data_IF_856871505893
#
_entry.id   IF_856871505893
#
_cell.length_a   1.000
_cell.length_b   1.000
_cell.length_c   1.000
_cell.angle_alpha   90.00
_cell.angle_beta   90.00
_cell.angle_gamma   90.00
#
_symmetry.space_group_name_H-M   'P 1'
#
loop_
_entity.id
_entity.type
_entity.pdbx_description
1 polymer ?
#
# COMPACT_ATOMS: atom_id res chain seq x y z
N UNK A 1 -45.84 60.96 9.74
CA UNK A 1 -45.35 59.51 10.92
C UNK A 1 -44.18 59.26 9.86
N UNK A 2 -43.04 59.73 10.81
CA UNK A 2 -41.52 59.09 10.56
C UNK A 2 -41.48 57.46 10.96
N UNK A 3 -41.28 56.73 10.14
CA UNK A 3 -40.69 55.26 10.04
C UNK A 3 -39.16 55.78 10.26
N UNK A 4 -38.82 55.70 11.56
CA UNK A 4 -37.35 55.10 11.99
C UNK A 4 -37.02 53.69 11.70
N UNK A 5 -36.42 53.62 10.78
CA UNK A 5 -35.88 52.26 10.48
C UNK A 5 -34.50 51.84 11.52
N UNK A 6 -35.03 50.76 12.24
CA UNK A 6 -33.39 50.50 13.80
C UNK A 6 -33.06 49.60 12.41
N UNK A 7 -31.38 50.10 12.11
CA UNK A 7 -30.34 49.00 11.40
C UNK A 7 -29.98 48.30 12.87
N UNK A 8 -30.46 47.25 12.74
CA UNK A 8 -29.73 46.24 13.50
C UNK A 8 -28.27 45.48 12.80
N UNK A 9 -26.98 46.31 13.35
CA UNK A 9 -25.91 45.64 12.77
C UNK A 9 -25.31 44.36 13.40
N UNK A 10 -25.75 43.04 13.46
CA UNK A 10 -25.35 41.95 13.76
C UNK A 10 -23.73 41.67 13.50
N UNK A 11 -22.76 42.28 14.27
CA UNK A 11 -21.31 41.81 14.65
C UNK A 11 -21.24 40.59 15.14
N UNK A 12 -21.06 39.52 14.00
CA UNK A 12 -20.78 38.21 14.24
C UNK A 12 -19.20 38.46 14.56
N UNK A 13 -18.84 38.62 15.95
CA UNK A 13 -17.70 38.17 16.73
C UNK A 13 -17.81 36.89 16.15
N UNK A 14 -16.91 36.17 15.40
CA UNK A 14 -15.91 35.40 14.90
C UNK A 14 -14.84 35.02 15.91
N UNK A 15 -15.15 34.13 17.15
CA UNK A 15 -13.79 33.62 17.80
C UNK A 15 -12.78 32.61 16.71
N UNK A 16 -11.58 32.78 16.94
CA UNK A 16 -10.52 32.29 16.22
C UNK A 16 -10.89 31.03 17.02
N UNK A 17 -10.93 29.93 16.30
CA UNK A 17 -10.85 28.47 16.72
C UNK A 17 -9.29 27.33 16.63
N UNK A 18 -9.16 26.98 17.74
CA UNK A 18 -8.27 25.81 17.45
C UNK A 18 -8.61 24.80 16.91
N UNK A 19 -7.91 24.15 15.47
CA UNK A 19 -8.48 23.33 14.87
C UNK A 19 -8.16 21.92 15.17
N UNK A 20 -7.26 21.37 15.12
CA UNK A 20 -5.60 20.21 15.35
C UNK A 20 -4.57 20.48 15.64
N UNK A 21 -4.15 19.54 16.95
CA UNK A 21 -4.51 18.93 17.42
C UNK A 21 -6.21 19.09 18.58
N UNK A 22 -7.00 18.31 18.36
CA UNK A 22 -8.53 18.38 19.06
C UNK A 22 -8.28 18.34 20.62
N UNK A 23 -8.88 19.15 21.64
CA UNK A 23 -8.71 19.13 22.81
C UNK A 23 -8.72 17.79 23.26
N UNK A 24 -7.96 17.23 24.01
CA UNK A 24 -7.74 15.83 24.98
C UNK A 24 -7.38 14.80 23.83
N UNK A 25 -7.67 15.00 22.26
CA UNK A 25 -6.84 13.81 21.62
C UNK A 25 -6.02 13.75 21.84
N UNK A 26 -5.94 12.26 21.57
CA UNK A 26 -4.66 11.25 21.54
C UNK A 26 -4.37 10.96 20.00
N UNK A 27 -2.64 10.83 19.72
CA UNK A 27 -2.07 11.31 18.46
C UNK A 27 -1.27 10.38 18.46
N UNK A 28 -1.42 9.19 17.10
CA UNK A 28 -0.29 8.69 17.23
C UNK A 28 0.68 8.55 16.28
N UNK A 29 1.73 9.92 16.20
CA UNK A 29 2.53 10.37 15.95
C UNK A 29 3.45 11.15 16.47
N UNK A 30 4.55 11.39 16.00
CA UNK A 30 5.65 12.12 16.87
C UNK A 30 5.19 13.52 15.69
N UNK A 31 5.30 13.66 14.61
CA UNK A 31 5.11 14.76 13.39
C UNK A 31 3.66 15.48 13.78
N UNK A 32 3.42 16.25 14.49
CA UNK A 32 2.06 16.66 14.79
C UNK A 32 1.99 18.29 13.97
N UNK A 33 0.76 18.03 13.34
CA UNK A 33 0.42 19.31 12.57
C UNK A 33 -0.70 19.85 13.69
N UNK A 34 -0.57 21.68 13.96
CA UNK A 34 -1.21 22.15 14.34
C UNK A 34 -1.78 23.16 13.40
N UNK A 35 -3.33 23.07 13.30
CA UNK A 35 -3.80 24.20 12.51
C UNK A 35 -5.39 24.87 13.15
N UNK A 36 -5.46 25.96 12.94
CA UNK A 36 -6.35 27.05 13.31
C UNK A 36 -6.96 27.90 12.42
N UNK A 37 -7.76 29.02 12.92
CA UNK A 37 -8.93 29.58 12.00
C UNK A 37 -7.89 30.89 11.22
N UNK A 38 -7.85 30.95 10.16
CA UNK A 38 -7.45 32.41 9.84
C UNK A 38 -8.38 33.40 10.21
N UNK A 39 -7.68 34.52 11.05
CA UNK A 39 -8.22 35.54 11.25
C UNK A 39 -8.12 37.28 10.20
N UNK A 40 -9.41 37.40 10.44
CA UNK A 40 -8.98 38.50 9.44
C UNK A 40 -8.19 39.26 9.24
N UNK A 41 -7.25 40.15 8.52
CA UNK A 41 -6.09 41.02 8.34
C UNK A 41 -5.38 40.84 9.39
N UNK A 42 -5.07 39.29 9.60
CA UNK A 42 -3.66 38.37 10.54
C UNK A 42 -2.89 38.00 9.82
N UNK A 43 -1.68 38.14 9.51
CA UNK A 43 -0.59 37.80 8.86
C UNK A 43 0.03 37.01 9.56
N UNK A 44 0.76 37.20 10.89
CA UNK A 44 1.23 36.23 11.73
C UNK A 44 0.96 35.62 12.74
N UNK A 45 1.45 35.07 13.49
CA UNK A 45 0.93 34.05 14.46
C UNK A 45 1.69 33.66 15.39
N UNK A 46 1.94 33.48 16.77
CA UNK A 46 2.69 33.01 17.77
C UNK A 46 2.32 31.96 18.21
N UNK A 47 2.44 30.49 17.81
CA UNK A 47 2.17 29.29 18.36
C UNK A 47 3.44 29.16 19.54
N UNK A 48 3.10 28.63 20.51
CA UNK A 48 3.84 27.75 21.99
C UNK A 48 3.18 26.68 22.16
N UNK A 49 4.21 25.77 22.12
CA UNK A 49 4.34 23.91 22.59
C UNK A 49 4.42 23.51 24.03
N UNK A 50 4.30 23.47 25.01
CA UNK A 50 4.70 23.00 26.29
C UNK A 50 4.35 21.74 26.63
N UNK A 51 4.92 21.33 27.60
CA UNK A 51 5.15 20.24 28.47
C UNK A 51 4.35 20.24 29.32
N UNK A 52 3.62 21.62 30.03
CA UNK A 52 2.81 22.12 31.03
C UNK A 52 2.07 22.92 30.83
N UNK A 53 0.90 22.79 31.41
CA UNK A 53 -0.23 23.44 31.08
C UNK A 53 -0.03 25.21 31.61
N UNK A 54 1.25 25.32 32.37
CA UNK A 54 1.65 27.12 32.90
C UNK A 54 2.82 28.03 31.54
N UNK A 55 2.69 27.00 31.21
CA UNK A 55 3.88 27.31 30.03
C UNK A 55 5.08 28.33 30.75
N UNK A 56 5.91 28.31 31.99
CA UNK A 56 6.89 28.17 32.00
C UNK A 56 8.12 27.38 31.33
N UNK A 57 8.95 28.73 31.43
CA UNK A 57 10.35 28.80 30.24
C UNK A 57 10.95 27.48 30.56
N UNK A 58 10.79 26.72 31.09
CA UNK A 58 11.75 25.41 31.36
C UNK A 58 10.64 23.90 30.78
N UNK A 59 9.54 24.74 30.43
CA UNK A 59 8.56 23.62 29.96
C UNK A 59 8.31 23.95 28.59
N UNK A 60 8.12 25.18 28.15
CA UNK A 60 8.62 25.18 26.50
C UNK A 60 9.37 24.89 25.81
N UNK A 61 8.65 23.77 24.93
CA UNK A 61 9.71 22.73 23.84
C UNK A 61 9.11 23.64 22.75
N UNK A 62 8.39 24.53 22.30
CA UNK A 62 8.59 25.21 20.76
C UNK A 62 7.87 26.78 21.24
N UNK A 63 8.49 27.49 20.56
CA UNK A 63 7.82 29.16 20.56
C UNK A 63 8.52 29.79 19.39
N UNK A 64 7.29 29.68 18.46
CA UNK A 64 7.75 30.21 17.59
C UNK A 64 6.84 31.21 16.68
N UNK A 65 6.98 32.24 15.61
CA UNK A 65 6.18 32.82 14.68
C UNK A 65 6.24 32.04 13.14
N UNK A 66 5.11 32.02 12.65
CA UNK A 66 4.47 31.18 11.25
C UNK A 66 3.21 32.39 10.82
N UNK A 67 3.58 32.58 9.42
CA UNK A 67 2.56 33.32 8.22
C UNK A 67 1.70 32.40 8.19
N UNK A 68 0.82 31.72 8.79
CA UNK A 68 0.24 30.77 8.16
C UNK A 68 -0.60 29.77 9.40
N UNK A 69 -2.07 30.24 9.37
CA UNK A 69 -2.77 28.97 10.40
C UNK A 69 -2.85 27.37 10.33
N UNK A 70 -1.22 27.21 10.18
CA UNK A 70 -0.91 26.07 10.23
C UNK A 70 0.89 25.64 10.65
N UNK A 71 1.40 24.79 11.45
CA UNK A 71 1.96 24.51 11.92
C UNK A 71 2.58 22.91 11.98
N UNK A 72 3.42 22.30 11.68
CA UNK A 72 4.23 21.51 12.16
C UNK A 72 5.63 20.87 12.48
N UNK A 73 5.40 20.30 13.79
CA UNK A 73 6.51 20.52 15.25
C UNK A 73 6.53 18.63 14.36
N UNK A 74 8.15 18.76 13.98
CA UNK A 74 9.07 17.26 13.43
C UNK A 74 9.76 16.84 14.54
N UNK A 75 10.46 17.49 15.56
CA UNK A 75 11.72 17.05 16.16
C UNK A 75 11.17 17.14 17.73
N UNK A 76 10.63 17.26 18.05
CA UNK A 76 10.07 17.72 20.03
C UNK A 76 9.40 17.29 20.70
N UNK A 77 8.66 16.62 19.78
CA UNK A 77 7.94 15.42 20.56
C UNK A 77 8.37 14.13 20.37
N UNK A 78 7.89 14.07 21.56
CA UNK A 78 8.26 12.62 21.64
C UNK A 78 6.56 11.64 22.05
N UNK A 79 6.68 10.10 21.73
CA UNK A 79 5.76 9.03 22.46
C UNK A 79 5.13 9.38 23.84
N UNK A 80 3.90 8.48 24.24
CA UNK A 80 4.08 8.58 25.88
C UNK A 80 3.92 10.16 26.63
N UNK A 81 3.23 11.10 25.92
CA UNK A 81 3.44 12.03 26.68
C UNK A 81 2.56 12.89 26.37
N UNK A 82 2.11 13.77 27.46
CA UNK A 82 1.07 14.89 27.50
C UNK A 82 1.85 16.30 26.59
N UNK A 83 1.34 17.45 26.01
CA UNK A 83 1.39 18.04 25.47
C UNK A 83 0.03 18.97 25.61
N UNK A 84 0.69 20.36 25.82
CA UNK A 84 -0.21 21.63 25.97
C UNK A 84 0.40 22.87 24.43
N UNK A 85 -0.85 23.65 23.76
CA UNK A 85 -0.57 24.32 22.87
C UNK A 85 -1.32 25.54 23.02
N UNK A 86 -1.17 26.47 22.27
CA UNK A 86 -1.84 27.76 22.33
C UNK A 86 -1.04 28.58 21.10
N UNK A 87 -2.16 29.66 20.93
CA UNK A 87 -2.06 30.74 19.59
C UNK A 87 -2.00 31.75 19.92
N UNK A 88 -1.31 32.53 19.54
CA UNK A 88 -2.25 34.10 19.53
C UNK A 88 -2.04 34.81 18.16
N UNK A 89 -2.38 35.84 17.96
CA UNK A 89 -1.74 36.86 16.35
C UNK A 89 -0.72 37.81 16.93
N UNK A 90 -0.11 37.96 16.35
CA UNK A 90 1.33 39.01 16.16
C UNK A 90 0.74 40.35 14.98
N UNK A 91 0.75 41.09 15.54
CA UNK A 91 0.15 42.54 15.06
C UNK A 91 1.13 43.35 15.15
N UNK A 92 1.80 44.05 14.27
CA UNK A 92 3.25 45.22 13.86
C UNK A 92 2.88 45.79 15.17
N UNK A 93 2.52 46.35 16.14
CA UNK A 93 1.78 46.96 17.23
C UNK A 93 1.91 46.33 18.46
N UNK A 94 1.92 45.01 18.15
CA UNK A 94 1.02 44.72 19.33
C UNK A 94 0.81 42.86 18.82
N UNK A 95 1.29 42.21 20.74
CA UNK A 95 0.37 40.96 20.61
C UNK A 95 -0.80 40.27 21.21
N UNK A 96 -1.39 40.05 20.20
CA UNK A 96 -3.06 39.22 20.81
C UNK A 96 -2.65 38.76 22.02
N UNK A 97 -3.81 38.19 22.80
CA UNK A 97 -4.27 37.45 23.74
C UNK A 97 -3.75 36.15 23.32
N UNK A 98 -3.66 35.15 23.67
CA UNK A 98 -3.91 33.66 23.62
C UNK A 98 -5.00 33.27 23.44
N UNK A 99 -5.17 32.47 22.38
CA UNK A 99 -6.79 32.40 21.63
C UNK A 99 -7.33 31.37 23.18
N UNK A 100 -7.09 29.84 23.22
CA UNK A 100 -7.58 29.61 24.19
C UNK A 100 -5.98 28.31 24.45
N UNK A 101 -5.48 27.69 25.42
CA UNK A 101 -5.12 26.21 25.40
C UNK A 101 -5.52 24.55 25.41
N UNK A 102 -4.95 24.39 24.27
CA UNK A 102 -5.56 23.04 24.22
C UNK A 102 -4.54 21.55 24.68
N UNK A 103 -5.04 20.70 25.05
CA UNK A 103 -3.81 19.48 25.18
C UNK A 103 -4.30 18.18 24.52
N UNK A 104 -3.11 17.45 23.90
CA UNK A 104 -3.21 16.32 23.24
C UNK A 104 -2.14 15.17 24.18
N UNK A 105 -2.23 13.80 23.89
CA UNK A 105 -1.39 13.15 24.47
C UNK A 105 -1.38 12.37 23.02
N UNK A 106 0.57 12.12 23.02
CA UNK A 106 0.85 10.96 22.24
C UNK A 106 0.32 9.92 22.65
N UNK A 107 0.89 8.78 21.50
CA UNK A 107 0.64 7.17 22.24
C UNK A 107 1.61 6.61 22.72
N UNK A 108 1.56 5.60 23.01
CA UNK A 108 2.83 4.71 23.28
C UNK A 108 3.40 4.13 21.71
N UNK A 109 4.72 4.22 21.62
CA UNK A 109 4.94 3.56 20.67
C UNK A 109 5.08 2.11 20.69
N UNK A 110 4.90 1.56 19.53
CA UNK A 110 4.19 0.36 19.40
C UNK A 110 5.19 -0.41 18.53
N UNK A 111 6.63 0.10 18.13
CA UNK A 111 7.75 -0.66 17.05
C UNK A 111 8.64 0.11 16.96
N UNK A 112 9.54 -0.41 17.09
CA UNK A 112 10.85 -0.39 17.10
C UNK A 112 11.77 -1.10 15.50
N UNK A 113 12.59 -0.48 15.19
CA UNK A 113 13.70 -0.70 14.27
C UNK A 113 15.02 -0.46 14.45
N UNK A 114 15.45 -2.14 13.93
CA UNK A 114 17.12 -1.64 13.87
C UNK A 114 17.05 -1.03 12.54
N UNK A 115 17.95 -0.32 12.46
CA UNK A 115 18.49 0.64 11.30
C UNK A 115 20.04 0.31 11.00
N UNK A 116 20.23 0.08 9.62
CA UNK A 116 22.00 -0.12 9.62
C UNK A 116 21.90 0.70 8.10
N UNK A 117 22.59 2.18 8.23
CA UNK A 117 22.88 2.72 7.44
C UNK A 117 24.40 2.05 6.37
N UNK A 118 24.49 1.95 4.90
CA UNK A 118 25.39 1.65 4.69
C UNK A 118 26.24 2.18 3.37
N UNK A 119 25.33 3.30 3.40
CA UNK A 119 26.25 4.61 2.65
C UNK A 119 25.17 6.04 3.03
N UNK A 120 25.15 6.62 3.36
CA UNK A 120 24.97 8.01 4.29
C UNK A 120 24.58 8.91 3.08
N UNK A 121 25.60 9.27 2.30
CA UNK A 121 25.59 9.69 0.96
C UNK A 121 24.47 9.20 0.13
N UNK A 122 24.09 8.81 0.09
CA UNK A 122 22.92 7.57 -0.91
C UNK A 122 21.30 7.88 -0.35
N UNK A 123 21.56 8.56 0.98
CA UNK A 123 19.54 8.16 1.37
C UNK A 123 19.11 9.63 0.92
N UNK A 124 18.27 8.75 0.49
CA UNK A 124 17.00 10.13 -0.11
C UNK A 124 16.16 11.09 1.18
N UNK A 125 16.10 11.82 0.83
CA UNK A 125 15.34 12.64 1.97
C UNK A 125 13.82 12.06 2.29
N UNK A 126 13.15 11.30 2.38
CA UNK A 126 11.85 11.04 2.90
C UNK A 126 11.56 10.02 3.99
N UNK A 127 10.12 9.61 4.32
CA UNK A 127 9.31 8.97 5.08
C UNK A 127 9.41 7.39 4.48
N UNK A 128 9.92 6.24 5.49
CA UNK A 128 9.59 4.93 5.15
C UNK A 128 8.60 4.29 5.28
N UNK A 129 8.03 4.01 4.59
CA UNK A 129 6.69 3.54 5.27
C UNK A 129 6.31 1.95 5.61
N UNK A 130 6.28 1.23 6.19
CA UNK A 130 5.99 -0.41 6.45
C UNK A 130 4.90 -1.14 7.16
N UNK A 131 4.60 -1.76 5.85
CA UNK A 131 3.16 -2.83 6.44
C UNK A 131 4.04 -4.28 7.08
N UNK A 132 3.52 -4.16 8.40
CA UNK A 132 3.69 -5.61 8.93
C UNK A 132 2.40 -6.53 9.15
N UNK A 133 2.45 -7.10 8.61
CA UNK A 133 1.25 -8.50 8.19
C UNK A 133 0.98 -9.17 9.18
N UNK A 134 1.97 -9.77 10.28
CA UNK A 134 2.20 -10.54 11.63
C UNK A 134 1.42 -10.00 12.45
N UNK A 135 1.65 -8.71 12.50
CA UNK A 135 1.25 -7.77 13.57
C UNK A 135 0.36 -6.51 13.48
N UNK A 136 -0.38 -6.85 11.90
CA UNK A 136 -1.38 -5.90 11.19
C UNK A 136 -0.95 -4.86 11.83
N UNK A 137 -0.05 -3.86 11.37
CA UNK A 137 0.41 -2.44 11.77
C UNK A 137 1.17 -2.09 10.60
N UNK A 138 0.92 -0.77 10.48
CA UNK A 138 1.47 0.28 9.63
C UNK A 138 2.30 1.04 10.40
N UNK A 139 3.61 1.49 9.48
CA UNK A 139 4.75 2.40 10.77
C UNK A 139 5.42 2.83 9.87
N UNK A 140 5.70 4.23 10.44
CA UNK A 140 6.36 5.25 9.26
C UNK A 140 7.67 5.94 10.03
N UNK A 141 8.51 5.62 9.20
CA UNK A 141 10.12 5.49 10.15
C UNK A 141 10.86 7.31 8.91
N UNK A 142 11.50 7.95 9.91
CA UNK A 142 12.38 8.93 9.08
C UNK A 142 13.93 8.53 8.78
N UNK A 143 14.34 9.05 8.66
CA UNK A 143 15.94 8.81 8.11
C UNK A 143 16.92 8.23 8.81
N UNK A 144 16.68 8.41 10.42
CA UNK A 144 17.23 8.05 11.25
C UNK A 144 16.32 6.73 12.08
N UNK A 145 15.47 5.73 11.49
CA UNK A 145 14.69 5.13 12.24
C UNK A 145 13.98 5.00 13.54
N UNK A 146 13.51 6.79 13.47
CA UNK A 146 12.65 7.01 14.64
C UNK A 146 11.17 6.92 13.89
N UNK A 147 10.47 5.73 14.64
CA UNK A 147 8.79 6.05 14.51
C UNK A 147 8.42 6.93 14.47
N UNK A 148 7.36 7.83 13.90
CA UNK A 148 7.04 9.05 13.42
C UNK A 148 5.54 9.03 13.85
N UNK A 149 5.34 7.82 13.10
CA UNK A 149 3.57 7.31 12.97
C UNK A 149 3.56 5.83 12.50
N UNK A 150 2.39 5.49 13.51
CA UNK A 150 1.51 4.50 13.22
C UNK A 150 0.12 4.37 13.51
N UNK A 151 -0.50 2.76 12.63
CA UNK A 151 -2.07 3.20 12.47
C UNK A 151 -2.54 3.41 13.68
N UNK A 152 -2.26 3.29 15.15
CA UNK A 152 -3.01 3.15 16.73
C UNK A 152 -3.16 1.41 16.43
N UNK A 153 -4.60 1.92 16.66
CA UNK A 153 -5.67 0.29 16.87
C UNK A 153 -6.53 0.22 15.56
N UNK A 154 -6.34 0.64 14.54
CA UNK A 154 -6.61 0.00 13.21
C UNK A 154 -6.42 -0.78 12.55
N UNK A 155 -4.93 -1.32 13.36
CA UNK A 155 -4.34 -3.54 13.53
C UNK A 155 -4.90 -3.15 11.19
N UNK A 156 -3.77 -2.14 10.56
CA UNK A 156 -3.92 -2.39 9.26
C UNK A 156 -2.63 -2.90 9.02
N UNK A 157 -2.67 -3.83 7.98
CA UNK A 157 -1.69 -4.29 6.91
C UNK A 157 -1.39 -3.13 5.96
N UNK A 158 -0.35 -2.39 5.44
CA UNK A 158 -0.40 -1.63 4.58
C UNK A 158 -0.04 -2.18 3.06
N UNK A 159 -0.61 -2.32 2.10
CA UNK A 159 -0.38 -2.68 0.71
C UNK A 159 0.18 -2.08 -0.10
N UNK A 160 -0.19 -0.37 0.17
CA UNK A 160 0.22 0.53 -0.74
C UNK A 160 -0.42 1.83 -0.45
N UNK A 161 0.73 2.68 -1.00
CA UNK A 161 0.54 4.27 -0.88
C UNK A 161 1.06 4.92 -2.30
N UNK A 162 -0.10 6.11 -2.93
CA UNK A 162 0.26 6.66 -3.67
C UNK A 162 0.81 7.87 -3.50
N UNK A 163 1.15 8.65 -4.85
CA UNK A 163 1.97 10.20 -4.56
C UNK A 163 1.58 11.38 -3.74
N UNK A 164 -0.03 10.74 -3.69
CA UNK A 164 -1.11 11.55 -2.98
C UNK A 164 -0.90 11.70 -1.80
N UNK A 165 -0.33 10.49 -1.00
CA UNK A 165 0.00 9.97 0.59
C UNK A 165 -1.55 9.35 0.82
N UNK A 166 -2.08 8.67 -0.48
CA UNK A 166 -3.25 8.10 0.56
C UNK A 166 -2.38 6.35 0.76
N UNK A 167 -3.19 5.82 1.94
CA UNK A 167 -2.69 4.94 2.25
C UNK A 167 -3.67 3.32 2.15
N UNK A 168 -3.36 2.61 1.16
CA UNK A 168 -4.16 1.51 1.16
C UNK A 168 -4.11 -0.04 2.06
N UNK A 169 -4.91 -0.43 2.24
CA UNK A 169 -4.46 -2.18 2.73
C UNK A 169 -5.96 -2.71 3.50
N UNK A 170 -5.42 -3.79 4.27
CA UNK A 170 -5.98 -4.64 5.04
C UNK A 170 -6.47 -4.61 6.42
N UNK A 171 -7.87 -4.18 6.84
CA UNK A 171 -8.14 -4.16 8.55
C UNK A 171 -8.16 -5.58 8.87
N UNK A 172 -7.43 -6.14 10.08
CA UNK A 172 -7.61 -7.01 10.37
C UNK A 172 -8.98 -7.19 11.76
N UNK A 173 -9.24 -6.44 11.69
CA UNK A 173 -10.55 -6.15 12.88
C UNK A 173 -11.56 -6.68 12.66
N UNK A 174 -12.05 -7.19 11.32
CA UNK A 174 -13.19 -7.98 11.20
C UNK A 174 -12.72 -9.60 10.44
N UNK A 175 -11.76 -9.74 10.93
CA UNK A 175 -11.38 -11.35 10.64
C UNK A 175 -12.84 -12.17 10.67
N UNK A 176 -13.37 -13.15 9.84
CA UNK A 176 -12.80 -13.54 8.72
C UNK A 176 -12.63 -12.73 7.71
N UNK A 177 -13.41 -11.84 7.74
CA UNK A 177 -14.10 -10.25 6.78
C UNK A 177 -13.04 -9.05 6.84
N UNK A 178 -12.28 -9.94 6.09
CA UNK A 178 -10.80 -8.67 5.80
C UNK A 178 -11.41 -8.03 5.01
N UNK A 179 -11.80 -6.22 5.34
CA UNK A 179 -12.07 -5.74 3.82
C UNK A 179 -10.83 -4.58 3.73
N UNK A 180 -10.62 -4.82 2.39
CA UNK A 180 -9.77 -3.83 1.87
C UNK A 180 -10.00 -2.13 1.83
N UNK A 181 -9.20 -1.33 2.39
CA UNK A 181 -9.43 0.02 3.27
C UNK A 181 -8.69 1.15 2.03
N UNK A 182 -9.14 1.75 2.19
CA UNK A 182 -8.04 3.62 2.11
C UNK A 182 -8.53 3.73 3.34
N UNK A 183 -7.02 4.82 4.10
CA UNK A 183 -7.33 5.40 5.68
C UNK A 183 -6.04 6.50 5.16
N UNK A 184 -5.96 7.07 6.33
CA UNK A 184 -5.06 8.61 6.77
C UNK A 184 -4.15 8.52 8.09
N UNK A 185 -3.51 9.67 7.62
CA UNK A 185 -2.70 9.45 8.79
C UNK A 185 -3.21 10.40 9.97
N UNK A 186 -4.88 10.55 10.52
CA UNK A 186 -5.68 10.39 11.57
C UNK A 186 -6.22 9.42 12.02
N UNK A 187 -6.12 8.01 10.91
CA UNK A 187 -6.38 7.00 11.82
C UNK A 187 -7.95 6.86 11.17
N UNK A 188 -8.35 7.63 10.11
CA UNK A 188 -9.48 7.10 9.31
C UNK A 188 -9.49 6.65 8.54
N UNK A 189 -10.82 5.83 8.25
CA UNK A 189 -11.45 5.00 7.20
C UNK A 189 -12.11 6.00 6.34
N UNK A 190 -11.33 6.31 5.43
CA UNK A 190 -11.85 6.89 4.16
C UNK A 190 -12.82 6.47 3.21
N UNK A 191 -12.21 5.10 2.88
CA UNK A 191 -13.05 4.13 1.99
C UNK A 191 -13.05 2.56 2.21
N UNK A 192 -14.34 1.59 2.48
CA UNK A 192 -13.73 0.39 2.75
C UNK A 192 -14.48 -0.41 1.69
N UNK A 193 -14.14 -1.56 1.41
CA UNK A 193 -15.05 -2.71 0.47
C UNK A 193 -16.26 -2.72 1.08
N UNK A 194 -17.25 -3.56 -0.07
CA UNK A 194 -18.05 -3.58 -0.06
C UNK A 194 -18.16 -5.32 1.18
N UNK A 195 -18.81 -5.63 2.12
CA UNK A 195 -19.07 -5.87 3.79
C UNK A 195 -19.32 -7.28 3.55
N UNK A 196 -19.94 -7.89 2.52
CA UNK A 196 -20.31 -8.99 1.54
C UNK A 196 -19.59 -9.74 0.82
N UNK A 197 -18.13 -9.58 0.60
CA UNK A 197 -16.96 -9.94 -0.29
C UNK A 197 -16.23 -9.59 0.28
N UNK A 198 -15.39 -11.04 0.31
CA UNK A 198 -14.18 -11.23 0.87
C UNK A 198 -13.05 -10.50 -0.24
N UNK A 199 -12.51 -9.34 0.07
CA UNK A 199 -11.50 -8.42 -0.77
C UNK A 199 -10.08 -9.48 -0.89
N UNK A 200 -8.98 -9.82 -1.06
CA UNK A 200 -8.24 -10.78 -1.17
C UNK A 200 -6.97 -9.59 -0.91
N UNK A 201 -5.96 -10.18 0.40
CA UNK A 201 -5.05 -9.37 1.16
C UNK A 201 -3.82 -8.45 0.46
N UNK A 202 -3.51 -9.24 -1.04
CA UNK A 202 -2.60 -9.11 -1.63
C UNK A 202 -2.61 -7.15 -2.36
N UNK A 203 -3.70 -6.72 -2.86
CA UNK A 203 -3.90 -5.39 -3.20
C UNK A 203 -4.95 -4.79 -3.24
N UNK A 204 -5.25 -3.30 -3.08
CA UNK A 204 -6.42 -2.53 -2.88
C UNK A 204 -5.83 -1.59 -3.52
N UNK A 205 -6.17 -0.52 -4.35
CA UNK A 205 -6.21 0.66 -4.42
C UNK A 205 -7.06 1.45 -5.56
N UNK A 206 -7.37 2.70 -5.60
CA UNK A 206 -8.03 3.79 -5.85
C UNK A 206 -7.00 3.97 -7.71
N UNK A 207 -8.02 3.72 -8.32
CA UNK A 207 -7.66 3.57 -9.69
C UNK A 207 -7.96 5.24 -10.06
N UNK A 208 -7.30 5.83 -11.82
CA UNK A 208 -7.64 7.43 -11.74
C UNK A 208 -9.06 7.58 -12.22
N UNK A 209 -9.85 7.26 -12.63
CA UNK A 209 -11.67 7.54 -12.46
C UNK A 209 -11.98 7.68 -10.89
N UNK A 210 -10.76 7.12 -10.18
CA UNK A 210 -11.37 7.33 -8.53
C UNK A 210 -12.15 6.61 -8.48
N UNK A 211 -12.49 5.20 -8.99
CA UNK A 211 -13.07 4.11 -8.45
C UNK A 211 -12.24 2.84 -7.42
N UNK A 212 -12.36 2.17 -6.87
CA UNK A 212 -11.27 1.21 -6.45
C UNK A 212 -11.50 0.14 -6.83
N UNK A 213 -10.21 -0.66 -7.06
CA UNK A 213 -9.94 -1.50 -7.59
C UNK A 213 -9.33 -2.71 -6.72
N UNK A 214 -9.03 -4.16 -6.66
CA UNK A 214 -8.92 -5.42 -5.75
C UNK A 214 -8.91 -6.39 -6.33
N UNK A 215 -8.57 -7.50 -5.76
CA UNK A 215 -8.42 -8.79 -5.99
C UNK A 215 -9.41 -9.51 -5.37
N UNK A 216 -10.43 -10.47 -5.77
CA UNK A 216 -11.45 -11.01 -4.95
C UNK A 216 -10.93 -12.59 -5.43
N UNK A 217 -10.93 -13.54 -4.27
CA UNK A 217 -11.22 -14.99 -5.07
C UNK A 217 -12.36 -15.64 -5.46
N UNK A 218 -12.17 -16.42 -6.82
CA UNK A 218 -12.58 -17.03 -7.48
C UNK A 218 -12.53 -18.44 -7.30
N UNK A 219 -13.49 -19.62 -7.46
CA UNK A 219 -13.49 -21.00 -7.52
C UNK A 219 -14.20 -21.85 -8.74
N UNK A 220 -12.99 -22.55 -9.10
CA UNK A 220 -13.54 -23.86 -10.14
C UNK A 220 -13.72 -24.81 -9.96
N UNK A 221 -14.13 -26.39 -10.15
CA UNK A 221 -13.71 -27.02 -9.98
C UNK A 221 -12.69 -27.75 -11.28
N UNK A 222 -11.46 -28.29 -11.36
CA UNK A 222 -10.64 -28.64 -12.20
C UNK A 222 -9.50 -29.77 -11.79
N UNK A 223 -9.02 -30.60 -12.97
CA UNK A 223 -8.61 -31.54 -12.42
C UNK A 223 -7.10 -31.90 -11.46
N UNK A 224 -7.01 -32.75 -10.70
CA UNK A 224 -5.90 -32.68 -9.85
C UNK A 224 -4.78 -32.96 -11.21
N UNK A 225 -3.54 -32.49 -11.71
CA UNK A 225 -2.75 -32.69 -12.79
C UNK A 225 -1.73 -34.18 -12.52
N UNK A 226 -1.40 -34.80 -13.54
CA UNK A 226 -0.72 -35.74 -13.08
C UNK A 226 1.18 -35.23 -12.59
N UNK A 227 1.52 -35.86 -11.66
CA UNK A 227 2.68 -35.52 -10.97
C UNK A 227 3.54 -36.41 -9.85
N UNK A 228 4.44 -35.92 -8.88
CA UNK A 228 4.21 -36.79 -7.63
C UNK A 228 4.05 -36.80 -6.90
N UNK A 229 3.41 -35.38 -6.89
CA UNK A 229 1.89 -35.74 -5.87
C UNK A 229 0.67 -36.40 -6.02
N UNK A 230 0.00 -37.00 -7.45
CA UNK A 230 -0.82 -37.99 -7.58
C UNK A 230 -0.99 -38.77 -6.17
N UNK A 231 -0.47 -39.43 -6.03
CA UNK A 231 -0.52 -40.57 -5.10
C UNK A 231 -1.00 -40.17 -3.85
N UNK A 232 -0.15 -38.91 -3.81
CA UNK A 232 -0.59 -38.09 -2.12
C UNK A 232 -2.69 -38.34 -2.10
N UNK A 233 -2.97 -37.20 -3.23
CA UNK A 233 -4.36 -37.24 -3.65
C UNK A 233 -5.38 -38.12 -3.92
N UNK A 234 -4.70 -39.68 -4.59
CA UNK A 234 -5.35 -40.70 -4.43
C UNK A 234 -5.41 -41.23 -3.12
N UNK A 235 -4.42 -41.15 -2.39
CA UNK A 235 -4.70 -41.85 -0.96
C UNK A 235 -5.75 -41.24 0.35
N UNK A 236 -6.19 -39.70 -0.57
CA UNK A 236 -7.11 -38.72 0.18
C UNK A 236 -8.37 -39.07 -0.08
N UNK A 237 -8.49 -40.07 -1.46
CA UNK A 237 -9.73 -40.51 -2.17
C UNK A 237 -10.30 -39.66 -3.21
N UNK A 238 -9.13 -38.89 -4.11
CA UNK A 238 -9.40 -38.28 -5.43
C UNK A 238 -8.95 -39.15 -6.75
N UNK A 239 -9.83 -39.34 -7.93
CA UNK A 239 -8.41 -39.66 -8.61
C UNK A 239 -7.98 -39.87 -9.27
N UNK A 240 -7.22 -38.43 -9.43
CA UNK A 240 -6.31 -37.29 -9.51
C UNK A 240 -5.41 -38.12 -11.11
N UNK A 241 -6.54 -38.11 -12.06
CA UNK A 241 -6.07 -38.72 -13.11
C UNK A 241 -5.64 -37.99 -13.93
N UNK A 242 -5.70 -36.36 -13.88
CA UNK A 242 -5.45 -35.04 -14.98
C UNK A 242 -6.36 -34.68 -15.70
N UNK A 243 -7.63 -35.48 -15.51
CA UNK A 243 -8.58 -35.52 -16.69
C UNK A 243 -10.15 -34.96 -15.83
N UNK A 244 -10.24 -35.78 -14.14
CA UNK A 244 -11.61 -35.44 -13.44
C UNK A 244 -11.65 -34.40 -12.81
N UNK A 245 -12.61 -32.84 -12.86
CA UNK A 245 -12.74 -32.21 -12.19
C UNK A 245 -13.31 -32.42 -11.35
N UNK A 246 -12.35 -32.44 -10.14
CA UNK A 246 -12.65 -33.20 -8.76
C UNK A 246 -12.40 -32.32 -7.65
N UNK A 247 -11.29 -31.66 -7.98
CA UNK A 247 -10.32 -30.03 -7.33
C UNK A 247 -10.88 -28.47 -7.18
N UNK A 248 -10.83 -28.00 -5.61
CA UNK A 248 -11.02 -26.27 -5.89
C UNK A 248 -10.03 -25.99 -6.51
N UNK A 249 -10.32 -25.14 -7.47
CA UNK A 249 -8.89 -24.26 -7.87
C UNK A 249 -9.27 -22.55 -7.57
N UNK A 250 -8.14 -22.43 -6.71
CA UNK A 250 -8.74 -20.84 -6.81
C UNK A 250 -8.16 -19.99 -7.57
N UNK A 251 -8.44 -18.83 -8.43
CA UNK A 251 -8.15 -17.74 -9.04
C UNK A 251 -8.30 -16.49 -8.11
N UNK A 252 -7.73 -15.35 -9.04
CA UNK A 252 -7.85 -13.88 -8.27
C UNK A 252 -8.84 -13.30 -9.14
N UNK A 253 -9.89 -13.01 -8.68
CA UNK A 253 -10.75 -11.85 -10.23
C UNK A 253 -10.30 -10.70 -9.56
N UNK A 254 -9.78 -9.74 -11.14
CA UNK A 254 -9.60 -8.47 -10.23
C UNK A 254 -11.36 -7.77 -10.60
N UNK A 255 -11.55 -7.00 -9.70
CA UNK A 255 -12.77 -6.38 -9.88
C UNK A 255 -12.24 -4.35 -9.98
N UNK A 256 -13.33 -4.07 -10.32
CA UNK A 256 -13.76 -2.50 -9.73
C UNK A 256 -14.45 -2.43 -9.31
N UNK A 257 -15.06 -1.53 -8.00
CA UNK A 257 -16.00 -0.72 -7.55
C UNK A 257 -16.28 0.30 -7.63
N UNK A 258 -17.52 1.03 -8.28
CA UNK A 258 -17.93 2.20 -7.47
C UNK A 258 -17.13 3.15 -6.40
N UNK A 259 -16.58 4.29 -6.33
CA UNK A 259 -16.46 4.60 -5.01
C UNK A 259 -17.28 4.78 -3.59
N UNK A 260 -18.78 5.18 -4.55
CA UNK A 260 -19.97 5.47 -3.50
C UNK A 260 -20.68 4.49 -3.51
N UNK A 261 -21.18 3.71 -4.03
CA UNK A 261 -22.41 2.73 -4.39
C UNK A 261 -21.56 1.25 -3.69
N UNK A 262 -20.45 1.19 -4.31
CA UNK A 262 -19.80 0.09 -3.98
C UNK A 262 -19.87 -1.40 -4.88
N UNK A 263 -20.45 -0.85 -5.92
CA UNK A 263 -21.44 -1.60 -7.00
C UNK A 263 -20.02 -1.96 -7.51
N UNK A 264 -20.10 -3.43 -7.94
CA UNK A 264 -19.01 -3.91 -9.05
C UNK A 264 -19.14 -3.11 -10.38
N UNK A 265 -18.22 -2.54 -11.24
CA UNK A 265 -18.55 -1.92 -12.27
C UNK A 265 -17.90 -2.91 -13.55
N UNK A 266 -17.03 -3.39 -12.85
CA UNK A 266 -16.19 -3.93 -14.12
C UNK A 266 -15.13 -5.08 -13.37
N UNK A 267 -14.92 -6.48 -14.13
CA UNK A 267 -14.30 -7.64 -13.56
C UNK A 267 -13.39 -8.10 -14.73
N UNK A 268 -12.37 -8.75 -14.59
CA UNK A 268 -11.43 -9.71 -14.90
C UNK A 268 -11.57 -10.80 -14.29
N UNK A 269 -11.87 -11.85 -15.06
CA UNK A 269 -11.87 -13.84 -14.36
C UNK A 269 -10.65 -14.63 -15.22
N UNK A 270 -9.62 -14.67 -14.46
CA UNK A 270 -8.89 -15.75 -14.97
C UNK A 270 -8.93 -16.89 -15.66
N UNK A 271 -9.77 -17.41 -15.31
CA UNK A 271 -10.88 -18.65 -15.44
C UNK A 271 -11.26 -18.63 -17.08
N UNK A 272 -11.29 -17.03 -17.18
CA UNK A 272 -12.09 -17.26 -18.73
C UNK A 272 -10.64 -17.29 -19.83
N UNK A 273 -9.80 -16.63 -19.34
CA UNK A 273 -8.29 -16.80 -20.45
C UNK A 273 -7.60 -17.58 -20.37
N UNK A 274 -7.14 -18.40 -19.44
CA UNK A 274 -6.13 -19.48 -18.59
C UNK A 274 -6.72 -21.14 -18.53
N UNK A 275 -6.12 -22.11 -18.98
CA UNK A 275 -6.78 -22.89 -19.16
C UNK A 275 -5.75 -23.81 -17.50
N UNK A 276 -6.62 -24.92 -17.22
CA UNK A 276 -6.29 -25.98 -15.90
C UNK A 276 -4.83 -26.44 -16.28
N UNK A 277 -4.55 -26.65 -17.65
CA UNK A 277 -3.02 -26.91 -17.97
C UNK A 277 -1.75 -26.09 -17.06
N UNK A 278 -2.14 -24.89 -16.70
CA UNK A 278 -1.31 -23.29 -16.85
C UNK A 278 -1.00 -23.41 -15.35
N UNK A 279 -0.54 -24.46 -14.63
CA UNK A 279 -0.23 -24.48 -13.47
C UNK A 279 1.28 -24.47 -12.83
N UNK A 280 1.95 -24.41 -11.71
CA UNK A 280 3.04 -24.61 -11.43
C UNK A 280 3.97 -26.06 -11.02
N UNK A 281 4.49 -26.38 -12.29
CA UNK A 281 5.21 -27.93 -11.77
C UNK A 281 6.54 -27.60 -11.49
N UNK A 282 6.98 -26.35 -11.07
CA UNK A 282 8.73 -26.45 -10.55
C UNK A 282 8.65 -26.04 -8.81
N UNK A 283 7.64 -24.67 -8.22
CA UNK A 283 8.02 -24.96 -6.93
C UNK A 283 7.31 -25.56 -5.95
N UNK A 284 6.68 -26.48 -6.78
CA UNK A 284 5.16 -27.68 -6.19
C UNK A 284 4.36 -27.12 -5.06
N UNK A 285 3.71 -26.52 -5.64
CA UNK A 285 2.40 -25.68 -4.87
C UNK A 285 1.47 -27.01 -5.04
N UNK A 286 1.36 -27.60 -5.82
CA UNK A 286 0.49 -29.24 -5.58
C UNK A 286 0.78 -29.76 -4.31
N UNK A 287 1.89 -29.71 -4.05
CA UNK A 287 2.21 -30.53 -2.31
C UNK A 287 1.54 -30.00 -1.18
N UNK A 288 1.17 -28.75 -1.23
CA UNK A 288 0.50 -27.74 0.15
C UNK A 288 -0.96 -27.58 -0.21
N UNK A 289 -1.68 -27.95 -1.68
CA UNK A 289 -2.93 -27.89 -1.74
C UNK A 289 -4.00 -29.10 -1.19
N UNK A 290 -4.28 -29.16 -0.01
CA UNK A 290 -4.69 -30.07 0.63
C UNK A 290 -6.19 -29.95 0.46
N UNK A 291 -6.89 -28.51 0.53
CA UNK A 291 -8.43 -28.02 -0.02
C UNK A 291 -8.50 -27.64 -0.96
N UNK A 292 -7.56 -26.73 -1.33
CA UNK A 292 -7.93 -25.83 -2.94
C UNK A 292 -6.60 -25.44 -3.15
N UNK A 293 -6.36 -25.68 -4.48
CA UNK A 293 -5.14 -25.03 -4.70
C UNK A 293 -4.86 -23.42 -5.40
N UNK A 294 -4.41 -23.23 -4.69
CA UNK A 294 -4.38 -21.55 -5.15
C UNK A 294 -3.19 -21.28 -6.21
N UNK A 295 -3.99 -21.49 -7.31
CA UNK A 295 -3.75 -21.27 -8.42
C UNK A 295 -2.74 -20.36 -9.24
N UNK A 296 -3.03 -18.99 -9.29
CA UNK A 296 -2.75 -18.20 -9.90
C UNK A 296 -1.60 -16.97 -8.48
N UNK A 297 -2.39 -16.85 -7.36
CA UNK A 297 -1.82 -15.96 -6.48
C UNK A 297 -1.30 -14.72 -7.00
N UNK A 298 -2.58 -14.51 -7.50
CA UNK A 298 -2.40 -12.97 -8.07
C UNK A 298 -2.38 -12.02 -6.96
N UNK A 299 -0.72 -11.24 -6.79
CA UNK A 299 -0.44 -10.29 -5.78
C UNK A 299 0.08 -8.83 -5.87
N UNK A 300 -0.64 -8.68 -7.11
CA UNK A 300 -0.01 -7.34 -7.48
C UNK A 300 -1.04 -6.22 -8.99
N UNK A 301 -1.25 -5.46 -8.90
CA UNK A 301 -1.37 -4.80 -10.35
C UNK A 301 -1.53 -3.67 -9.97
N UNK A 302 -0.98 -3.03 -11.55
CA UNK A 302 -0.70 -1.63 -12.22
C UNK A 302 -1.60 -1.10 -13.31
N UNK A 303 -2.28 0.04 -12.88
CA UNK A 303 -2.90 0.46 -13.21
C UNK A 303 -2.37 1.89 -14.59
N UNK A 304 -1.84 1.55 -15.69
CA UNK A 304 -1.34 2.59 -16.62
C UNK A 304 -2.48 3.56 -17.47
N UNK A 305 -2.07 4.53 -16.85
CA UNK A 305 -3.16 5.51 -17.47
C UNK A 305 -2.81 5.88 -19.01
N UNK A 306 -1.55 5.90 -19.50
CA UNK A 306 -0.72 6.00 -20.78
C UNK A 306 -1.68 5.53 -21.84
N UNK A 307 -1.57 4.02 -22.09
CA UNK A 307 -2.12 3.36 -23.11
C UNK A 307 -3.87 2.17 -21.84
N UNK A 308 -4.20 2.83 -21.21
CA UNK A 308 -5.66 2.38 -20.45
C UNK A 308 -5.52 0.97 -20.28
N UNK A 309 -4.19 0.14 -19.81
CA UNK A 309 -3.64 -1.04 -19.57
C UNK A 309 -3.86 -1.42 -17.86
N UNK A 310 -3.92 -3.04 -17.93
CA UNK A 310 -3.36 -3.04 -16.75
C UNK A 310 -2.41 -4.27 -16.31
N UNK A 311 -1.48 -4.31 -15.52
CA UNK A 311 -0.12 -5.24 -15.66
C UNK A 311 -0.47 -6.19 -14.22
N UNK A 312 -1.10 -7.27 -14.45
CA UNK A 312 -1.28 -8.38 -13.36
C UNK A 312 0.43 -9.32 -13.01
N UNK A 313 0.57 -9.19 -11.60
CA UNK A 313 1.32 -10.03 -11.58
C UNK A 313 0.46 -11.46 -11.02
N UNK A 314 1.19 -12.54 -10.96
CA UNK A 314 0.55 -13.87 -10.93
C UNK A 314 1.77 -14.79 -10.64
N UNK A 315 1.83 -14.90 -9.31
CA UNK A 315 2.87 -15.41 -8.48
C UNK A 315 3.39 -16.71 -8.86
N UNK A 316 1.94 -17.65 -8.69
CA UNK A 316 2.77 -19.18 -8.65
C UNK A 316 2.78 -19.71 -10.22
N UNK A 317 2.78 -19.42 -11.24
CA UNK A 317 2.86 -18.79 -12.68
C UNK A 317 4.03 -18.38 -13.18
N UNK A 318 4.59 -17.51 -12.16
CA UNK A 318 5.79 -16.92 -12.37
C UNK A 318 5.53 -15.61 -13.75
N UNK A 319 4.70 -15.18 -13.70
CA UNK A 319 4.54 -14.51 -15.01
C UNK A 319 3.58 -13.26 -14.60
N UNK A 320 3.62 -11.96 -15.66
CA UNK A 320 3.19 -11.28 -15.92
C UNK A 320 2.11 -10.96 -17.12
N UNK A 321 0.91 -10.39 -16.50
CA UNK A 321 -0.27 -10.19 -17.50
C UNK A 321 -0.50 -9.25 -18.10
N UNK A 322 -0.79 -8.40 -19.54
CA UNK A 322 -0.91 -6.94 -19.80
C UNK A 322 -2.60 -7.02 -20.39
N UNK A 323 -3.47 -6.23 -20.20
CA UNK A 323 -4.73 -6.51 -20.17
C UNK A 323 -5.16 -5.21 -20.45
N UNK A 324 -5.84 -4.96 -21.76
CA UNK A 324 -6.57 -3.70 -21.70
C UNK A 324 -7.73 -3.64 -20.55
N UNK A 325 -8.06 -1.65 -20.86
CA UNK A 325 -9.00 -1.69 -20.46
C UNK A 325 -9.80 -0.73 -20.32
N UNK A 326 -10.63 -0.65 -21.10
CA UNK A 326 -11.96 -2.11 -20.33
C UNK A 326 -12.54 -3.20 -20.88
N UNK A 327 -11.38 -3.17 -21.98
CA UNK A 327 -12.27 -4.12 -23.10
C UNK A 327 -11.52 -5.70 -22.20
N UNK A 328 -10.85 -5.86 -21.44
CA UNK A 328 -10.33 -7.03 -20.76
C UNK A 328 -9.55 -7.84 -21.28
N UNK A 329 -9.47 -7.60 -22.71
CA UNK A 329 -8.56 -8.41 -23.81
C UNK A 329 -6.90 -8.71 -23.27
N UNK A 330 -6.26 -9.91 -23.11
CA UNK A 330 -4.79 -10.03 -23.08
C UNK A 330 -4.32 -9.66 -24.67
N UNK A 331 -3.24 -8.49 -24.08
CA UNK A 331 -2.24 -8.44 -24.73
C UNK A 331 -1.30 -8.98 -25.08
N UNK A 332 -0.42 -9.65 -24.08
CA UNK A 332 0.51 -10.36 -23.94
C UNK A 332 0.78 -11.30 -22.24
N UNK A 333 1.58 -12.31 -22.09
CA UNK A 333 1.58 -12.66 -21.49
C UNK A 333 3.35 -12.92 -20.86
N UNK A 334 4.16 -12.20 -20.14
CA UNK A 334 5.74 -12.31 -19.87
C UNK A 334 5.65 -13.33 -18.70
N UNK A 335 6.49 -14.03 -19.02
CA UNK A 335 7.60 -14.72 -18.15
C UNK A 335 7.90 -16.37 -18.33
N UNK A 336 7.50 -17.20 -17.21
CA UNK A 336 8.09 -18.82 -17.68
C UNK A 336 6.82 -19.19 -18.72
N UNK A 337 7.40 -19.45 -19.89
CA UNK A 337 6.70 -20.17 -20.73
C UNK A 337 6.18 -21.80 -19.89
N UNK A 338 5.24 -22.16 -20.06
CA UNK A 338 4.23 -23.53 -19.28
C UNK A 338 5.21 -24.39 -20.36
N UNK A 339 5.96 -25.46 -19.58
CA UNK A 339 6.86 -26.52 -19.83
C UNK A 339 5.80 -27.80 -20.71
N UNK A 340 5.12 -27.68 -20.26
CA UNK A 340 3.83 -29.00 -20.59
C UNK A 340 3.28 -28.90 -21.84
N UNK A 341 3.07 -27.30 -22.49
CA UNK A 341 2.27 -27.56 -23.48
C UNK A 341 2.87 -26.41 -24.66
N UNK A 342 2.44 -26.84 -25.98
CA UNK A 342 2.55 -26.35 -27.10
C UNK A 342 1.92 -24.70 -26.70
N UNK A 343 1.13 -24.40 -25.48
CA UNK A 343 0.47 -23.16 -25.73
C UNK A 343 1.26 -22.01 -25.22
N UNK A 344 2.21 -22.41 -24.83
CA UNK A 344 3.33 -21.38 -24.25
C UNK A 344 4.25 -20.88 -24.80
N UNK A 345 4.28 -21.49 -25.94
CA UNK A 345 5.25 -20.41 -27.39
C UNK A 345 5.13 -18.74 -27.65
N UNK A 346 3.82 -18.65 -26.95
CA UNK A 346 3.08 -17.43 -26.59
C UNK A 346 3.83 -16.15 -25.70
N UNK A 347 4.67 -17.13 -25.07
CA UNK A 347 5.15 -16.02 -23.49
C UNK A 347 6.22 -15.03 -23.85
N UNK A 348 6.08 -14.01 -23.74
CA UNK A 348 7.03 -13.19 -23.73
C UNK A 348 8.13 -13.03 -23.08
N UNK A 349 9.62 -13.07 -23.44
CA UNK A 349 10.54 -12.76 -22.32
C UNK A 349 10.85 -13.42 -21.37
N UNK A 350 10.34 -14.87 -21.75
CA UNK A 350 11.07 -15.93 -20.91
C UNK A 350 12.31 -16.48 -20.43
N UNK A 351 13.18 -15.99 -21.20
CA UNK A 351 14.81 -16.30 -20.81
C UNK A 351 14.88 -14.91 -19.85
N UNK A 352 14.06 -14.18 -19.13
CA UNK A 352 14.23 -13.47 -18.13
C UNK A 352 14.26 -14.17 -16.67
N UNK A 353 13.84 -14.91 -16.81
CA UNK A 353 13.80 -16.60 -15.91
C UNK A 353 13.38 -15.84 -14.68
N UNK A 354 12.83 -14.63 -14.14
CA UNK A 354 11.55 -14.56 -13.26
C UNK A 354 11.06 -15.51 -12.40
N UNK A 355 10.43 -15.54 -11.14
CA UNK A 355 9.90 -16.71 -10.65
C UNK A 355 9.19 -16.13 -9.33
N UNK A 356 7.79 -16.32 -8.84
CA UNK A 356 7.21 -16.00 -7.89
C UNK A 356 6.87 -14.48 -7.31
N UNK A 357 7.52 -13.63 -8.24
CA UNK A 357 7.62 -12.47 -8.34
C UNK A 357 6.61 -11.95 -7.34
N UNK A 358 6.57 -10.58 -6.43
CA UNK A 358 5.81 -9.18 -6.10
C UNK A 358 5.75 -7.73 -6.87
N UNK A 359 5.00 -7.37 -6.88
CA UNK A 359 4.96 -5.84 -7.39
C UNK A 359 4.72 -5.89 -8.44
N UNK A 360 4.58 -4.85 -9.25
CA UNK A 360 4.91 -4.44 -10.59
C UNK A 360 4.48 -2.66 -10.59
N UNK A 361 5.31 -2.06 -11.41
CA UNK A 361 5.09 -1.15 -11.74
C UNK A 361 5.34 -0.60 -13.10
N UNK A 362 4.75 0.37 -14.06
CA UNK A 362 5.41 1.27 -14.78
C UNK A 362 6.19 2.46 -14.32
N UNK A 363 7.37 2.01 -14.64
CA UNK A 363 8.17 3.85 -14.52
C UNK A 363 7.84 4.92 -15.91
N UNK A 364 8.16 6.18 -15.70
CA UNK A 364 7.99 7.35 -16.44
C UNK A 364 8.25 6.94 -18.01
N UNK A 365 9.31 6.47 -17.87
CA UNK A 365 9.84 6.30 -19.25
C UNK A 365 9.73 5.03 -20.06
N UNK A 366 8.49 4.21 -19.54
CA UNK A 366 7.83 3.25 -19.78
C UNK A 366 7.95 1.77 -19.53
N UNK A 367 9.35 1.91 -18.85
CA UNK A 367 9.99 0.63 -18.09
C UNK A 367 9.01 -0.21 -17.23
N UNK A 368 8.83 -1.45 -16.99
CA UNK A 368 8.41 -2.07 -16.11
C UNK A 368 9.69 -2.29 -14.60
N UNK A 369 8.77 -2.61 -13.80
CA UNK A 369 10.15 -2.71 -12.92
C UNK A 369 9.16 -3.36 -11.79
N UNK A 370 9.79 -4.23 -10.97
CA UNK A 370 9.25 -5.26 -10.24
C UNK A 370 10.32 -6.42 -9.13
N UNK A 371 9.57 -7.02 -7.95
CA UNK A 371 10.42 -7.44 -7.32
C UNK A 371 10.74 -9.18 -8.03
N UNK A 372 11.41 -9.60 -7.96
CA UNK A 372 11.52 -10.96 -8.49
C UNK A 372 12.07 -12.16 -7.37
N UNK A 373 10.93 -12.37 -6.64
CA UNK A 373 11.80 -12.97 -5.17
C UNK A 373 12.60 -14.56 -5.70
N UNK A 374 12.88 -15.06 -7.17
CA UNK A 374 13.70 -15.68 -7.43
C UNK A 374 13.33 -17.39 -6.59
N UNK A 375 12.48 -17.50 -6.16
CA UNK A 375 12.15 -18.79 -5.59
C UNK A 375 12.56 -20.79 -6.56
N UNK A 376 12.50 -19.86 -7.70
CA UNK A 376 13.08 -20.64 -8.69
C UNK A 376 14.42 -20.77 -9.40
N UNK A 377 15.01 -19.37 -8.69
CA UNK A 377 16.19 -19.64 -9.58
C UNK A 377 17.35 -20.28 -9.22
N UNK A 378 17.63 -20.78 -8.37
CA UNK A 378 18.58 -22.03 -8.47
C UNK A 378 18.24 -23.03 -9.62
N UNK A 379 16.73 -23.25 -9.86
CA UNK A 379 16.80 -24.55 -11.19
C UNK A 379 16.87 -24.14 -12.10
N UNK A 380 16.17 -22.51 -12.49
CA UNK A 380 16.32 -21.96 -13.69
C UNK A 380 17.76 -21.32 -14.19
N UNK A 381 18.31 -20.92 -12.93
CA UNK A 381 19.41 -20.33 -13.71
C UNK A 381 20.69 -21.09 -13.14
N UNK A 382 21.15 -22.45 -12.61
CA UNK A 382 22.15 -23.17 -12.14
C UNK A 382 23.04 -23.05 -11.09
N UNK A 383 22.37 -21.63 -9.74
CA UNK A 383 22.91 -21.66 -8.63
C UNK A 383 22.27 -22.65 -7.53
N UNK A 384 23.82 -22.21 -6.52
CA UNK A 384 23.40 -23.42 -5.49
C UNK A 384 22.69 -23.18 -4.59
N UNK A 385 21.79 -21.55 -4.21
CA UNK A 385 21.05 -21.03 -3.73
C UNK A 385 20.05 -20.10 -4.28
N UNK A 386 18.98 -19.99 -4.04
CA UNK A 386 18.27 -18.91 -4.41
C UNK A 386 18.18 -17.96 -3.81
N UNK A 387 18.19 -16.61 -4.92
CA UNK A 387 18.51 -15.71 -4.88
C UNK A 387 17.19 -14.34 -5.37
N UNK A 388 17.09 -13.79 -4.59
CA UNK A 388 16.54 -12.69 -4.94
C UNK A 388 16.73 -11.34 -6.01
N UNK A 389 15.91 -10.57 -6.59
CA UNK A 389 16.50 -9.49 -7.31
C UNK A 389 15.64 -8.12 -7.49
N UNK A 390 16.12 -7.12 -8.11
CA UNK A 390 14.89 -6.19 -8.44
C UNK A 390 15.05 -6.06 -9.80
N UNK A 391 14.28 -5.87 -11.15
CA UNK A 391 14.42 -5.83 -12.27
C UNK A 391 13.88 -5.22 -12.52
N UNK A 392 14.35 -4.00 -13.67
CA UNK A 392 14.06 -3.13 -14.37
C UNK A 392 14.22 -3.00 -16.44
N UNK A 393 13.17 -3.71 -16.80
CA UNK A 393 12.85 -4.14 -18.10
C UNK A 393 12.23 -3.28 -19.05
N UNK A 394 12.66 -3.24 -20.49
CA UNK A 394 12.05 -2.41 -21.73
C UNK A 394 11.39 -3.58 -22.33
N UNK A 395 10.31 -3.19 -22.84
CA UNK A 395 9.63 -4.15 -23.62
C UNK A 395 9.41 -3.52 -25.06
N UNK A 396 10.01 -4.16 -25.74
CA UNK A 396 9.81 -3.31 -26.91
C UNK A 396 8.97 -3.63 -27.71
N UNK A 397 8.36 -2.78 -28.92
CA UNK A 397 7.42 -3.35 -29.55
C UNK A 397 7.77 -4.30 -30.33
N UNK A 398 8.33 -5.15 -30.47
CA UNK A 398 8.60 -6.66 -31.12
C UNK A 398 7.95 -7.42 -29.73
N UNK A 399 8.14 -6.92 -28.85
CA UNK A 399 7.80 -7.93 -27.37
C UNK A 399 8.82 -8.47 -27.41
N UNK A 400 10.64 -8.31 -27.33
CA UNK A 400 11.43 -8.28 -26.76
C UNK A 400 11.66 -7.51 -25.72
N UNK A 401 12.38 -8.11 -24.72
CA UNK A 401 12.35 -7.59 -23.51
C UNK A 401 14.30 -7.61 -22.66
N UNK A 402 14.43 -6.27 -22.36
CA UNK A 402 15.94 -5.93 -22.17
C UNK A 402 16.29 -5.82 -21.06
N UNK A 403 16.87 -6.06 -20.03
CA UNK A 403 17.15 -5.77 -18.59
C UNK A 403 17.78 -4.58 -18.73
N UNK A 404 17.25 -3.29 -18.80
CA UNK A 404 17.76 -1.75 -18.19
C UNK A 404 18.61 -1.81 -16.79
N UNK A 405 18.21 -2.48 -16.01
CA UNK A 405 18.98 -2.52 -14.73
C UNK A 405 18.60 -3.39 -13.94
N UNK A 406 19.30 -4.03 -13.10
CA UNK A 406 18.95 -5.14 -12.07
C UNK A 406 19.78 -4.76 -10.87
N UNK A 407 19.35 -5.21 -9.30
CA UNK A 407 19.85 -5.50 -8.40
C UNK A 407 19.57 -6.97 -7.91
N UNK A 408 20.66 -7.52 -7.64
CA UNK A 408 20.72 -9.27 -6.96
C UNK A 408 20.64 -9.00 -5.40
N UNK A 409 19.92 -9.17 -4.46
CA UNK A 409 20.07 -9.15 -3.05
C UNK A 409 20.91 -10.43 -2.66
N UNK A 410 21.91 -9.67 -1.35
CA UNK A 410 22.60 -10.55 -0.66
C UNK A 410 21.98 -12.11 -0.70
N UNK A 411 22.30 -13.05 0.00
CA UNK A 411 22.13 -14.56 0.02
C UNK A 411 20.99 -14.60 1.53
N UNK A 412 21.63 -13.58 2.50
CA UNK A 412 21.06 -13.52 3.49
C UNK A 412 19.95 -12.74 3.35
N UNK A 413 19.46 -12.12 2.19
CA UNK A 413 17.96 -11.42 2.00
C UNK A 413 17.56 -12.07 1.40
N UNK A 414 17.72 -13.27 1.28
CA UNK A 414 16.86 -14.06 0.32
C UNK A 414 15.08 -14.42 0.40
N UNK A 415 14.06 -13.22 0.08
CA UNK A 415 12.71 -12.61 0.37
C UNK A 415 11.46 -13.94 -0.41
N UNK A 416 11.61 -15.57 0.25
CA UNK A 416 10.39 -16.25 -0.50
C UNK A 416 9.03 -15.63 -0.95
N UNK A 417 8.83 -14.72 0.33
CA UNK A 417 7.35 -14.41 -0.01
C UNK A 417 7.30 -12.65 0.86
N UNK A 418 6.25 -11.93 -0.07
CA UNK A 418 6.21 -10.84 -0.41
C UNK A 418 7.50 -9.96 -0.81
N UNK A 419 7.16 -8.69 -0.78
CA UNK A 419 8.33 -8.31 -1.47
C UNK A 419 7.44 -7.05 -2.17
N UNK A 420 8.27 -5.44 -2.16
CA UNK A 420 8.01 -4.18 -3.17
C UNK A 420 9.40 -3.38 -3.58
N UNK A 421 8.92 -2.87 -4.25
CA UNK A 421 10.16 -2.61 -4.95
C UNK A 421 9.70 -0.54 -5.41
N UNK A 422 10.11 0.32 -4.97
CA UNK A 422 10.32 1.97 -5.72
C UNK A 422 11.43 2.27 -6.09
N UNK A 423 11.82 2.58 -7.13
CA UNK A 423 12.54 3.55 -8.06
C UNK A 423 12.33 4.68 -6.89
N UNK A 424 13.50 5.51 -6.67
CA UNK A 424 14.06 6.58 -5.78
C UNK A 424 14.30 7.78 -7.13
N UNK A 425 14.18 9.22 -6.68
CA UNK A 425 14.36 10.17 -7.79
C UNK A 425 15.94 10.05 -8.01
N UNK A 426 16.88 9.70 -7.03
CA UNK A 426 17.98 9.82 -7.15
C UNK A 426 18.89 8.81 -7.47
N UNK A 427 18.36 7.09 -8.18
CA UNK A 427 18.34 6.26 -9.02
C UNK A 427 18.22 4.98 -8.36
#
# INVERSE_FOLDING_TARGET
MNKSLLFFLFVSISFSELLHPENFSEQNSTHILFKWDQEQEVYDYNIQISSSINFNNNSIIRDTIVNKPIYIEKELIDWDNLYFWRVRTIDMESQGNWIETRRFYTSENKVNVDLNILNQELIQEGLTIIGDDGNLLTAVYDSNGRCIWHDGDLNVMLNNTNEYGQLFGFSGNNWPNKSGIEYNYFNDIVWQGPSNIYIDEHEIKQIPNQNYMGFVEEFNLGPIPLGEWTNIYQSLGYEADGESYEFNWKGNRLVEWDRFTKQELWSWNPFDFFSFEEYDQYGGTWYYSFDVHDWMHSNAFYFDTNDNSIYMSHRHLSRITKISYPEGQIEWVMGLPCPYMNLCEQNICSDLKFSFQHHISVLDNGNLIFFDNGNLSELLNDLNDPVSRVIEIDVTENNNCEIIWEYTLPEELFGPFHGSVQKLSNG
#
